data_IF_380332042202
#
_entry.id   IF_380332042202
#
_cell.length_a   1.000
_cell.length_b   1.000
_cell.length_c   1.000
_cell.angle_alpha   90.00
_cell.angle_beta   90.00
_cell.angle_gamma   90.00
#
_symmetry.space_group_name_H-M   'P 1'
#
loop_
_entity.id
_entity.type
_entity.pdbx_description
1 polymer ?
#
# COMPACT_ATOMS: atom_id res chain seq x y z
N UNK A 1 6.18 19.45 -5.36
CA UNK A 1 5.90 20.99 -3.99
C UNK A 1 4.51 21.17 -3.94
N UNK A 2 4.08 21.73 -4.90
CA UNK A 2 2.72 22.57 -4.77
C UNK A 2 1.74 21.43 -4.48
N UNK A 3 1.50 20.45 -5.99
CA UNK A 3 0.16 19.09 -5.60
C UNK A 3 0.68 18.24 -4.43
N UNK A 4 1.65 18.23 -3.74
CA UNK A 4 1.78 17.43 -2.40
C UNK A 4 1.42 18.47 -1.59
N UNK A 5 1.50 19.85 -1.58
CA UNK A 5 0.89 20.59 -0.58
C UNK A 5 -1.05 20.81 -0.79
N UNK A 6 -1.27 20.95 -1.74
CA UNK A 6 -2.64 20.96 -1.63
C UNK A 6 -3.39 19.69 -1.44
N UNK A 7 -2.47 18.31 -1.99
CA UNK A 7 -3.00 17.11 -1.39
C UNK A 7 -2.69 16.97 -0.18
N UNK A 8 -2.08 17.52 0.61
CA UNK A 8 -1.88 17.39 2.27
C UNK A 8 -2.76 18.78 2.94
N UNK A 9 -3.04 19.51 2.63
CA UNK A 9 -3.73 20.84 3.11
C UNK A 9 -5.36 20.11 2.61
N UNK A 10 -5.84 19.81 1.74
CA UNK A 10 -7.24 18.89 1.51
C UNK A 10 -7.11 18.36 2.25
N UNK A 11 -6.85 17.44 2.69
CA UNK A 11 -7.27 16.42 4.29
C UNK A 11 -7.32 16.92 5.64
N UNK A 12 -6.36 18.26 5.82
CA UNK A 12 -6.66 18.93 7.10
C UNK A 12 -7.54 19.60 6.43
N UNK A 13 -8.24 20.78 5.57
CA UNK A 13 -9.45 21.04 5.36
C UNK A 13 -10.33 20.25 5.70
N UNK A 14 -10.43 19.42 5.34
CA UNK A 14 -11.92 18.24 5.52
C UNK A 14 -11.89 17.55 6.78
N UNK A 15 -10.88 17.87 7.28
CA UNK A 15 -10.72 17.70 8.93
C UNK A 15 -11.44 18.72 9.75
N UNK A 16 -10.97 19.88 9.40
CA UNK A 16 -10.98 21.08 9.95
C UNK A 16 -12.53 21.12 9.52
N UNK A 17 -13.06 21.36 8.68
CA UNK A 17 -14.72 21.29 8.29
C UNK A 17 -15.69 20.40 8.50
N UNK A 18 -15.59 19.37 8.98
CA UNK A 18 -16.35 18.21 9.31
C UNK A 18 -16.42 17.25 8.34
N UNK A 19 -15.95 17.55 6.87
CA UNK A 19 -16.44 16.89 6.22
C UNK A 19 -15.46 15.73 5.16
N UNK A 20 -14.63 15.41 6.06
CA UNK A 20 -13.69 14.45 5.86
C UNK A 20 -14.71 13.07 6.10
N UNK A 21 -14.91 11.90 5.42
CA UNK A 21 -14.54 10.67 5.36
C UNK A 21 -14.04 10.11 5.95
N UNK A 22 -14.31 8.82 6.66
CA UNK A 22 -13.17 7.82 7.52
C UNK A 22 -12.65 6.85 7.03
N UNK A 23 -11.71 7.01 7.41
CA UNK A 23 -10.69 5.31 7.04
C UNK A 23 -11.59 3.70 7.05
N UNK A 24 -12.05 3.86 8.19
CA UNK A 24 -12.97 2.64 8.64
C UNK A 24 -14.34 3.29 8.94
N UNK A 25 -14.53 2.86 10.28
CA UNK A 25 -15.60 3.00 10.98
C UNK A 25 -15.44 4.80 11.89
N UNK A 26 -17.06 5.19 11.80
CA UNK A 26 -16.70 6.38 12.13
C UNK A 26 -16.25 6.45 13.54
N UNK A 27 -15.45 7.48 13.66
CA UNK A 27 -14.36 8.29 14.88
C UNK A 27 -12.65 7.14 14.54
N UNK A 28 -12.56 6.44 13.04
CA UNK A 28 -11.39 5.58 12.97
C UNK A 28 -10.79 5.89 11.66
N UNK A 29 -9.70 6.87 12.29
CA UNK A 29 -8.90 7.45 10.52
C UNK A 29 -9.55 8.41 9.87
N UNK A 30 -9.31 9.36 9.52
CA UNK A 30 -9.59 10.21 8.52
C UNK A 30 -8.67 9.81 6.87
N UNK A 31 -9.69 10.25 6.09
CA UNK A 31 -9.48 10.00 4.87
C UNK A 31 -9.63 11.47 3.71
N UNK A 32 -10.23 12.35 4.46
CA UNK A 32 -10.62 13.96 4.10
C UNK A 32 -11.54 13.23 3.37
N UNK A 33 -11.20 13.56 1.51
CA UNK A 33 -12.44 13.61 0.80
C UNK A 33 -11.92 12.27 -0.38
N UNK A 34 -11.02 11.68 -0.48
CA UNK A 34 -10.33 10.84 -0.69
C UNK A 34 -11.31 9.43 -0.55
N UNK A 35 -11.15 9.12 -1.56
CA UNK A 35 -12.12 7.07 -1.46
C UNK A 35 -11.60 5.88 -0.70
N UNK A 36 -10.26 5.58 -0.90
CA UNK A 36 -9.03 4.62 0.22
C UNK A 36 -8.21 5.41 0.79
N UNK A 37 -8.04 5.08 2.40
CA UNK A 37 -6.77 5.15 3.22
C UNK A 37 -5.72 4.69 2.94
N UNK A 38 -5.84 3.34 1.73
CA UNK A 38 -4.63 2.97 1.32
C UNK A 38 -3.80 3.94 0.03
N UNK A 39 -4.45 4.52 -0.80
CA UNK A 39 -4.50 5.13 -1.40
C UNK A 39 -3.26 6.59 -1.39
N UNK A 40 -4.12 7.12 -0.17
CA UNK A 40 -3.37 8.50 0.61
C UNK A 40 -2.53 8.19 1.33
N UNK A 41 -2.40 6.87 2.26
CA UNK A 41 -1.16 6.54 2.73
C UNK A 41 0.48 6.25 1.39
N UNK A 42 0.07 5.74 0.32
CA UNK A 42 0.84 5.60 -0.80
C UNK A 42 1.07 6.46 -1.30
N UNK A 43 0.39 7.46 -1.70
CA UNK A 43 1.01 9.01 -2.05
C UNK A 43 2.11 9.79 -1.28
N UNK A 44 1.25 9.42 0.16
CA UNK A 44 2.18 10.44 1.33
C UNK A 44 3.83 9.38 1.39
N UNK A 45 3.67 8.47 1.69
CA UNK A 45 4.93 7.24 1.66
C UNK A 45 5.56 7.64 0.24
N UNK A 46 5.21 7.68 -0.88
CA UNK A 46 5.90 7.64 -2.17
C UNK A 46 6.46 9.16 -2.67
N UNK A 47 5.69 10.10 -2.09
CA UNK A 47 5.87 11.99 -2.01
C UNK A 47 7.82 11.98 -1.01
N UNK A 48 7.50 11.32 -0.07
CA UNK A 48 8.45 11.23 0.94
C UNK A 48 10.26 10.82 0.27
N UNK A 49 10.05 9.93 -1.14
CA UNK A 49 11.16 9.69 -1.87
C UNK A 49 11.63 10.42 -2.99
N UNK A 50 10.72 11.59 -3.38
CA UNK A 50 10.98 12.33 -3.75
C UNK A 50 11.59 13.75 -3.20
N UNK A 51 10.75 14.21 -1.70
CA UNK A 51 11.12 15.55 -1.41
C UNK A 51 12.42 15.19 -0.66
N UNK A 52 12.67 14.10 0.47
CA UNK A 52 13.67 14.58 1.16
C UNK A 52 15.09 14.58 0.87
N UNK A 53 15.54 13.76 -0.02
CA UNK A 53 16.51 14.13 -0.96
C UNK A 53 16.61 15.29 -1.89
N UNK A 54 15.80 16.07 -2.28
CA UNK A 54 15.14 17.34 -3.08
C UNK A 54 15.76 18.71 -1.64
N UNK A 55 15.12 18.50 -0.68
CA UNK A 55 15.42 18.82 0.07
C UNK A 55 16.76 19.35 1.16
N UNK A 56 17.54 17.99 1.12
CA UNK A 56 18.93 17.85 0.97
C UNK A 56 19.58 19.20 1.21
N UNK A 57 19.63 19.20 -0.49
CA UNK A 57 20.52 20.71 -0.58
C UNK A 57 20.04 21.93 -0.45
N UNK A 58 19.22 22.33 0.26
CA UNK A 58 18.65 23.17 0.63
C UNK A 58 19.36 23.90 1.53
N UNK A 59 19.97 25.58 1.42
CA UNK A 59 19.85 26.01 2.65
C UNK A 59 18.94 26.13 3.89
N UNK A 60 17.51 26.04 3.88
CA UNK A 60 16.88 25.93 4.76
C UNK A 60 16.55 24.19 5.36
N UNK A 61 17.51 22.92 4.68
CA UNK A 61 17.06 21.84 5.13
C UNK A 61 16.83 21.71 6.79
N UNK A 62 17.33 22.46 7.39
CA UNK A 62 17.16 21.87 9.19
C UNK A 62 16.23 22.10 9.15
N UNK A 63 15.08 22.97 8.81
CA UNK A 63 14.03 23.62 8.80
C UNK A 63 13.08 22.71 8.26
N UNK A 64 13.45 22.62 7.05
CA UNK A 64 12.13 21.84 6.25
C UNK A 64 11.65 20.63 6.64
N UNK A 65 13.37 19.68 6.80
CA UNK A 65 13.07 18.49 6.73
C UNK A 65 12.16 18.30 7.95
N UNK A 66 12.60 18.41 9.62
CA UNK A 66 11.55 18.49 10.68
C UNK A 66 10.37 18.57 10.59
N UNK A 67 10.11 19.80 9.81
CA UNK A 67 8.37 19.62 9.14
C UNK A 67 8.18 18.81 8.84
N UNK A 68 8.53 18.75 7.39
CA UNK A 68 7.85 17.43 6.90
C UNK A 68 7.84 16.21 7.57
N UNK A 69 8.62 15.92 8.42
CA UNK A 69 8.56 14.63 9.42
C UNK A 69 7.63 14.92 10.23
N UNK A 70 7.44 16.15 10.87
CA UNK A 70 5.82 16.26 11.98
C UNK A 70 4.97 16.06 11.06
N UNK A 71 4.68 17.11 10.17
CA UNK A 71 3.85 16.65 9.49
C UNK A 71 3.24 15.32 8.95
N UNK A 72 4.02 14.73 8.08
CA UNK A 72 3.81 13.57 7.30
C UNK A 72 3.63 12.34 8.71
N UNK A 73 4.20 12.55 10.07
CA UNK A 73 4.07 11.52 10.70
C UNK A 73 2.01 11.60 11.78
N UNK A 74 2.01 13.58 11.75
CA UNK A 74 0.85 13.62 12.20
C UNK A 74 -0.38 12.77 11.28
N UNK A 75 -0.17 13.23 9.94
CA UNK A 75 -0.92 13.03 9.11
C UNK A 75 -1.04 11.05 8.72
N UNK A 76 0.16 10.52 9.33
CA UNK A 76 -0.03 8.88 9.28
C UNK A 76 -0.27 8.09 10.17
N UNK A 77 -0.86 8.95 11.14
CA UNK A 77 -1.54 8.74 12.26
C UNK A 77 -3.30 8.67 12.29
N UNK A 78 -3.80 10.31 11.32
CA UNK A 78 -4.80 10.91 11.17
C UNK A 78 -5.85 9.66 10.09
N UNK A 79 -4.87 9.40 9.21
CA UNK A 79 -4.89 8.18 8.36
C UNK A 79 -5.48 6.78 8.82
N UNK A 80 -4.69 6.57 9.71
CA UNK A 80 -4.96 5.37 10.55
C UNK A 80 -4.67 4.02 9.83
N UNK A 81 -4.05 4.41 8.72
CA UNK A 81 -3.50 2.59 8.06
C UNK A 81 -2.53 2.26 8.81
N UNK A 82 -1.65 1.18 8.86
CA UNK A 82 -0.65 0.35 8.71
C UNK A 82 0.24 0.46 8.07
N UNK A 83 0.07 0.20 6.75
CA UNK A 83 0.96 0.56 5.75
C UNK A 83 0.97 1.98 5.91
N UNK A 84 0.67 2.87 6.04
CA UNK A 84 1.13 4.67 6.35
C UNK A 84 1.54 4.94 7.35
N UNK A 85 1.90 4.32 8.60
CA UNK A 85 2.25 4.19 9.86
C UNK A 85 3.25 3.85 10.02
N UNK A 86 3.98 2.17 9.64
CA UNK A 86 5.19 1.65 9.47
C UNK A 86 5.52 1.95 8.67
N UNK A 87 5.32 2.33 6.89
CA UNK A 87 5.88 2.59 6.28
C UNK A 87 6.63 3.64 6.28
N UNK A 88 5.82 4.85 6.82
CA UNK A 88 6.49 5.98 7.18
C UNK A 88 7.70 6.16 7.77
N UNK A 89 7.40 5.48 9.21
CA UNK A 89 8.68 5.06 10.08
C UNK A 89 10.53 4.17 9.01
N UNK A 90 9.22 3.61 8.31
CA UNK A 90 10.15 2.63 7.80
C UNK A 90 10.95 3.83 6.53
N UNK A 91 10.58 4.63 5.93
CA UNK A 91 10.76 5.72 4.55
C UNK A 91 11.54 6.20 5.49
N UNK A 92 11.24 7.09 7.12
CA UNK A 92 12.47 7.82 7.65
C UNK A 92 14.03 7.24 8.13
N UNK A 93 13.69 6.22 8.16
CA UNK A 93 14.90 5.33 8.93
C UNK A 93 15.68 4.77 7.78
N UNK A 94 15.17 4.81 6.38
CA UNK A 94 15.89 3.88 4.95
C UNK A 94 16.63 5.21 4.71
N UNK A 95 15.47 6.51 4.72
CA UNK A 95 16.29 7.83 4.48
C UNK A 95 17.67 8.11 5.24
N UNK A 96 17.60 8.26 6.55
CA UNK A 96 18.95 8.09 7.93
C UNK A 96 19.42 7.21 7.44
N UNK A 97 19.31 6.04 6.95
CA UNK A 97 20.44 4.60 6.87
C UNK A 97 21.13 5.04 5.51
N UNK A 98 20.60 5.44 4.54
CA UNK A 98 20.96 5.53 3.38
C UNK A 98 21.97 6.72 3.34
N UNK A 99 21.47 7.90 3.89
CA UNK A 99 22.70 9.11 3.99
C UNK A 99 23.84 8.44 5.21
N UNK A 100 23.57 7.72 6.04
CA UNK A 100 24.87 7.01 6.91
C UNK A 100 25.99 6.34 6.26
N UNK A 101 25.32 5.41 4.95
CA UNK A 101 26.08 4.70 4.70
C UNK A 101 26.74 4.71 3.72
N UNK A 102 25.79 6.06 2.78
CA UNK A 102 26.99 6.60 1.64
C UNK A 102 28.04 7.62 2.26
N UNK A 103 28.12 8.62 3.20
CA UNK A 103 29.10 8.87 3.94
C UNK A 103 29.93 7.82 4.81
N UNK A 104 29.43 7.15 5.30
CA UNK A 104 30.47 6.27 5.59
C UNK A 104 31.32 5.80 4.42
N UNK A 105 30.35 4.96 3.09
CA UNK A 105 31.26 4.47 2.22
C UNK A 105 32.29 5.36 0.86
N UNK A 106 31.87 6.86 1.49
CA UNK A 106 32.63 8.02 0.67
C UNK A 106 33.89 8.58 1.56
N UNK A 107 34.17 8.32 2.54
CA UNK A 107 34.84 8.56 4.17
C UNK A 107 34.75 9.93 4.54
N UNK A 108 33.28 10.88 4.11
CA UNK A 108 32.58 11.80 4.38
C UNK A 108 32.63 12.15 6.29
N UNK A 109 32.35 13.04 6.76
CA UNK A 109 32.22 12.84 8.30
C UNK A 109 30.85 12.82 7.95
N UNK A 110 30.25 12.26 8.82
CA UNK A 110 29.03 12.09 9.56
C UNK A 110 28.51 13.64 9.83
N UNK A 111 27.14 13.90 9.34
CA UNK A 111 26.91 15.19 9.80
C UNK A 111 26.20 15.25 11.07
N UNK A 112 26.31 15.33 12.41
CA UNK A 112 26.16 15.51 13.28
C UNK A 112 24.86 15.74 13.77
N UNK A 113 24.59 16.98 13.07
CA UNK A 113 23.07 18.05 13.30
C UNK A 113 21.94 17.49 12.41
N UNK A 114 22.55 16.60 11.00
CA UNK A 114 21.90 15.51 10.61
C UNK A 114 21.43 14.22 11.45
N UNK A 115 21.83 13.49 12.12
CA UNK A 115 21.62 12.45 12.86
C UNK A 115 20.78 12.63 13.62
N UNK A 116 20.96 13.63 14.82
CA UNK A 116 20.16 14.57 15.96
C UNK A 116 18.89 14.36 15.21
N UNK A 117 18.78 15.27 14.08
CA UNK A 117 17.41 15.64 13.17
C UNK A 117 16.61 14.50 13.20
N UNK A 118 17.29 13.38 12.45
CA UNK A 118 16.32 11.92 12.20
C UNK A 118 16.15 11.15 13.66
N UNK A 119 16.96 10.70 14.65
CA UNK A 119 16.92 10.41 15.57
C UNK A 119 15.81 11.12 16.01
N UNK A 120 16.14 12.44 17.03
CA UNK A 120 14.77 13.07 17.07
C UNK A 120 13.75 12.93 16.49
N UNK A 121 13.72 13.45 14.98
CA UNK A 121 12.14 12.57 14.29
C UNK A 121 11.73 11.70 14.38
N UNK A 122 12.08 10.65 14.21
CA UNK A 122 11.52 9.26 14.90
C UNK A 122 11.33 9.26 15.99
N UNK A 123 12.22 9.37 17.11
CA UNK A 123 11.67 9.37 18.62
C UNK A 123 10.40 10.26 19.04
N UNK A 124 10.01 11.47 17.79
CA UNK A 124 9.09 12.22 18.00
C UNK A 124 7.93 10.83 17.66
N UNK A 125 8.27 10.81 16.25
CA UNK A 125 7.14 10.10 15.51
C UNK A 125 6.61 9.00 16.46
N UNK A 126 7.51 7.96 17.23
CA UNK A 126 7.27 6.54 18.28
C UNK A 126 6.83 7.48 19.22
N UNK A 127 6.90 8.32 19.73
CA UNK A 127 5.99 8.82 21.23
C UNK A 127 4.90 9.29 20.62
N UNK A 128 4.39 10.20 19.44
CA UNK A 128 3.40 10.63 19.23
C UNK A 128 2.54 9.35 18.78
N UNK A 129 3.00 8.18 18.16
CA UNK A 129 2.26 7.04 18.33
C UNK A 129 1.59 6.52 19.15
N UNK A 130 3.01 6.03 20.11
CA UNK A 130 2.11 5.83 21.76
C UNK A 130 1.40 6.17 22.29
N UNK A 131 1.71 7.67 22.16
CA UNK A 131 1.18 8.95 23.26
C UNK A 131 -0.45 9.20 23.18
N UNK A 132 -0.49 9.18 21.29
CA UNK A 132 -2.40 9.39 21.41
C UNK A 132 -2.99 8.35 20.61
N UNK A 133 -1.94 7.36 21.56
CA UNK A 133 -3.15 5.78 20.94
C UNK A 133 -3.71 5.73 19.45
N UNK A 134 -2.72 5.48 18.41
CA UNK A 134 -2.95 5.45 16.83
C UNK A 134 -4.51 4.95 17.00
N UNK A 135 -5.08 5.41 16.05
CA UNK A 135 -6.60 5.02 15.27
C UNK A 135 -6.10 3.34 15.02
N UNK A 136 -5.28 2.92 14.30
CA UNK A 136 -4.25 1.62 13.81
C UNK A 136 -4.44 0.81 15.22
N UNK A 137 -3.87 1.05 16.54
CA UNK A 137 -4.21 0.29 17.75
C UNK A 137 -6.05 0.05 17.90
N UNK A 138 -6.27 1.45 17.96
CA UNK A 138 -8.10 1.13 18.63
C UNK A 138 -8.35 0.27 17.67
N UNK A 139 -8.55 0.30 16.00
CA UNK A 139 -8.83 -0.53 15.25
C UNK A 139 -8.72 -2.03 15.29
N UNK A 140 -7.25 -2.06 16.41
CA UNK A 140 -6.90 -3.50 16.52
C UNK A 140 -7.54 -4.02 17.75
N UNK A 141 -7.78 -3.22 18.28
CA UNK A 141 -8.35 -3.76 19.40
C UNK A 141 -9.75 -3.96 19.30
N UNK A 142 -10.50 -2.75 18.56
CA UNK A 142 -12.10 -3.28 18.01
C UNK A 142 -11.87 -4.39 17.04
N UNK A 143 -11.05 -4.94 16.56
CA UNK A 143 -11.38 -6.15 15.61
C UNK A 143 -10.83 -7.49 16.18
N UNK A 144 -10.59 -7.42 17.57
CA UNK A 144 -10.25 -8.09 18.33
C UNK A 144 -11.41 -8.51 19.66
N UNK A 145 -12.03 -7.56 19.70
CA UNK A 145 -13.64 -7.52 20.32
C UNK A 145 -14.57 -7.81 19.46
N UNK A 146 -14.89 -7.59 18.06
CA UNK A 146 -15.84 -8.20 17.44
C UNK A 146 -15.24 -9.73 17.33
N UNK A 147 -14.05 -10.24 16.96
CA UNK A 147 -13.20 -11.36 17.09
C UNK A 147 -14.03 -12.01 18.06
N UNK A 148 -13.61 -11.72 19.08
CA UNK A 148 -14.07 -13.14 20.06
C UNK A 148 -15.85 -12.94 20.20
N UNK A 149 -16.37 -11.68 20.11
CA UNK A 149 -17.84 -11.91 20.04
C UNK A 149 -18.19 -12.92 19.63
N UNK A 150 -17.68 -12.77 18.43
CA UNK A 150 -18.51 -13.84 16.83
C UNK A 150 -17.81 -15.43 17.28
N UNK A 151 -16.80 -15.61 18.01
CA UNK A 151 -16.52 -17.12 18.45
C UNK A 151 -17.70 -17.17 19.46
N UNK A 152 -17.82 -16.50 20.39
CA UNK A 152 -19.03 -16.34 21.90
C UNK A 152 -19.93 -17.05 20.98
N UNK A 153 -20.28 -16.16 19.71
CA UNK A 153 -21.89 -16.87 18.93
C UNK A 153 -21.92 -17.89 18.22
N UNK A 154 -20.45 -18.61 17.67
CA UNK A 154 -20.66 -19.36 16.76
C UNK A 154 -19.78 -20.21 17.49
N UNK A 155 -20.52 -21.33 18.38
CA UNK A 155 -20.42 -22.55 18.86
C UNK A 155 -20.47 -23.84 17.93
N UNK A 156 -20.60 -23.25 16.30
CA UNK A 156 -20.68 -23.94 15.09
C UNK A 156 -19.71 -24.48 14.92
N UNK A 157 -19.09 -25.75 14.39
CA UNK A 157 -18.32 -26.20 13.84
C UNK A 157 -17.55 -25.51 12.71
N UNK A 158 -18.48 -24.81 12.13
CA UNK A 158 -17.56 -24.02 10.57
C UNK A 158 -17.63 -22.48 10.33
N UNK A 159 -16.97 -22.12 11.73
CA UNK A 159 -16.83 -20.54 11.55
C UNK A 159 -15.72 -19.68 11.05
N UNK A 160 -15.45 -20.63 9.80
CA UNK A 160 -14.08 -19.99 9.46
C UNK A 160 -14.23 -18.95 8.36
N UNK A 161 -15.43 -18.69 7.70
CA UNK A 161 -15.64 -17.57 6.98
C UNK A 161 -17.14 -17.23 7.27
N UNK A 162 -16.87 -15.80 7.86
CA UNK A 162 -18.41 -15.28 8.13
C UNK A 162 -18.41 -13.87 7.70
N UNK A 163 -19.64 -13.11 7.51
CA UNK A 163 -19.57 -11.83 6.80
C UNK A 163 -20.64 -11.88 5.69
N UNK A 164 -19.59 -10.88 4.83
CA UNK A 164 -19.84 -10.84 4.00
C UNK A 164 -20.16 -11.87 3.02
N UNK A 165 -18.91 -12.70 2.64
CA UNK A 165 -19.08 -13.94 2.38
C UNK A 165 -19.46 -15.44 2.31
N UNK A 166 -19.90 -15.30 3.50
CA UNK A 166 -21.13 -16.12 4.07
C UNK A 166 -22.53 -16.19 3.72
N UNK A 167 -22.99 -14.63 3.86
CA UNK A 167 -24.05 -14.17 3.14
C UNK A 167 -24.03 -14.54 1.56
N UNK A 168 -23.24 -14.36 0.82
CA UNK A 168 -23.18 -14.53 -0.30
C UNK A 168 -23.51 -15.94 -0.66
N UNK A 169 -22.99 -16.64 0.31
CA UNK A 169 -22.99 -18.33 -0.11
C UNK A 169 -24.76 -18.99 0.31
N UNK A 170 -24.87 -18.51 1.28
CA UNK A 170 -26.38 -18.80 1.83
C UNK A 170 -27.08 -17.93 0.89
N UNK A 171 -27.39 -17.04 0.21
CA UNK A 171 -28.23 -16.15 -1.01
C UNK A 171 -28.11 -17.30 -2.25
N UNK A 172 -26.86 -17.86 -2.55
CA UNK A 172 -26.50 -18.86 -3.66
C UNK A 172 -27.51 -19.97 -3.50
N UNK A 173 -27.27 -20.60 -1.78
CA UNK A 173 -27.97 -22.18 -1.36
C UNK A 173 -29.34 -21.90 -1.68
N UNK A 174 -29.87 -20.47 -1.12
CA UNK A 174 -31.38 -20.15 -1.42
C UNK A 174 -32.10 -19.95 -2.42
N UNK A 175 -31.25 -19.89 -3.66
CA UNK A 175 -31.58 -18.94 -5.04
C UNK A 175 -32.24 -17.87 -4.49
N UNK A 176 -31.72 -16.87 -3.91
CA UNK A 176 -31.85 -15.70 -3.66
C UNK A 176 -31.34 -14.50 -4.37
N UNK A 177 -30.09 -15.07 -5.05
CA UNK A 177 -29.47 -14.07 -6.17
C UNK A 177 -30.59 -14.01 -7.52
N UNK A 178 -31.08 -13.08 -8.15
CA UNK A 178 -31.81 -12.89 -8.86
C UNK A 178 -30.58 -13.70 -10.35
N UNK A 179 -31.10 -14.58 -11.12
CA UNK A 179 -30.25 -15.21 -12.26
C UNK A 179 -30.08 -13.93 -13.24
N UNK A 180 -28.88 -14.00 -13.49
CA UNK A 180 -28.17 -12.97 -14.15
C UNK A 180 -26.91 -12.32 -13.94
N UNK A 181 -26.59 -11.73 -12.60
CA UNK A 181 -26.04 -11.63 -11.47
C UNK A 181 -24.75 -12.20 -11.65
N UNK A 182 -24.78 -13.47 -12.09
CA UNK A 182 -23.62 -14.20 -11.02
C UNK A 182 -23.66 -15.42 -12.07
N UNK A 183 -22.54 -16.20 -12.70
CA UNK A 183 -22.26 -17.43 -14.21
C UNK A 183 -22.10 -18.14 -12.71
N UNK A 184 -22.47 -19.16 -13.43
CA UNK A 184 -22.03 -21.10 -12.66
C UNK A 184 -21.01 -20.67 -12.37
N UNK A 185 -19.85 -20.52 -13.32
CA UNK A 185 -18.33 -20.76 -12.67
C UNK A 185 -18.38 -19.75 -11.49
N UNK A 186 -18.96 -18.89 -11.23
CA UNK A 186 -18.67 -17.81 -10.29
C UNK A 186 -19.23 -18.74 -9.12
N UNK A 187 -20.29 -18.70 -9.21
CA UNK A 187 -21.50 -19.83 -8.01
C UNK A 187 -20.52 -20.69 -7.11
N UNK A 188 -20.11 -21.77 -8.60
CA UNK A 188 -18.84 -22.72 -7.76
C UNK A 188 -17.78 -22.14 -7.13
N UNK A 189 -16.87 -20.68 -7.18
CA UNK A 189 -15.97 -20.36 -7.19
C UNK A 189 -16.28 -20.11 -5.32
N UNK A 190 -18.07 -19.66 -5.42
CA UNK A 190 -18.10 -19.29 -4.12
C UNK A 190 -18.04 -20.63 -3.02
N UNK A 191 -18.68 -21.92 -3.73
CA UNK A 191 -18.86 -22.82 -2.78
C UNK A 191 -17.37 -23.49 -2.46
N UNK A 192 -16.27 -23.35 -3.28
CA UNK A 192 -15.45 -23.75 -3.97
C UNK A 192 -14.06 -22.88 -2.73
N UNK A 193 -14.48 -21.94 -2.61
CA UNK A 193 -13.88 -20.60 -1.35
C UNK A 193 -13.97 -21.57 -0.32
N UNK A 194 -15.51 -21.49 0.20
CA UNK A 194 -15.81 -21.92 1.24
C UNK A 194 -15.20 -23.30 1.62
N UNK A 195 -15.08 -24.00 0.99
CA UNK A 195 -14.52 -25.26 1.14
C UNK A 195 -12.99 -25.37 1.80
N UNK A 196 -12.23 -24.95 0.83
CA UNK A 196 -10.87 -24.39 0.40
C UNK A 196 -10.04 -23.37 2.05
N UNK A 197 -11.39 -22.59 2.40
CA UNK A 197 -10.87 -21.74 3.42
C UNK A 197 -10.79 -22.54 4.65
N UNK A 198 -12.01 -23.33 4.87
CA UNK A 198 -12.43 -24.79 6.22
C UNK A 198 -11.30 -24.98 6.38
N UNK A 199 -10.65 -25.60 5.15
CA UNK A 199 -9.53 -26.66 4.79
C UNK A 199 -7.85 -25.99 5.11
N UNK A 200 -8.19 -24.76 4.77
CA UNK A 200 -6.92 -24.15 4.98
C UNK A 200 -7.31 -23.16 6.35
N UNK A 201 -8.36 -23.98 7.15
CA UNK A 201 -8.04 -22.66 8.67
C UNK A 201 -7.91 -21.22 8.46
N UNK A 202 -8.75 -20.60 7.41
CA UNK A 202 -8.02 -18.95 7.14
C UNK A 202 -8.97 -18.28 7.72
N UNK A 203 -8.62 -17.55 8.54
CA UNK A 203 -8.72 -16.51 9.37
C UNK A 203 -10.23 -15.73 9.07
N UNK A 204 -11.47 -15.82 9.75
CA UNK A 204 -12.69 -14.89 9.37
C UNK A 204 -12.36 -13.36 8.92
N UNK A 205 -11.44 -12.61 9.16
CA UNK A 205 -11.35 -11.49 9.01
C UNK A 205 -10.08 -11.20 7.97
N UNK A 206 -9.59 -12.68 7.36
CA UNK A 206 -8.29 -12.62 6.41
C UNK A 206 -9.02 -12.17 5.19
N UNK A 207 -10.09 -11.08 4.58
CA UNK A 207 -10.61 -10.88 3.59
C UNK A 207 -9.30 -10.93 2.41
N UNK A 208 -8.21 -10.57 2.76
CA UNK A 208 -7.47 -10.92 1.05
C UNK A 208 -7.17 -12.14 1.21
N UNK A 209 -6.81 -13.05 2.42
CA UNK A 209 -6.94 -14.62 1.56
C UNK A 209 -8.12 -14.85 0.65
N UNK A 210 -8.92 -14.84 1.59
CA UNK A 210 -10.73 -15.15 0.89
C UNK A 210 -10.60 -14.41 -0.58
N UNK A 211 -10.64 -13.25 -0.53
CA UNK A 211 -10.66 -12.98 -2.04
C UNK A 211 -9.77 -13.32 -3.14
N UNK A 212 -8.19 -13.97 -2.71
CA UNK A 212 -7.03 -14.73 -3.30
C UNK A 212 -7.86 -15.93 -3.71
N UNK A 213 -7.99 -16.36 -3.08
CA UNK A 213 -8.45 -17.89 -3.03
C UNK A 213 -9.83 -18.07 -4.15
N UNK A 214 -10.52 -17.05 -4.36
CA UNK A 214 -11.93 -17.06 -5.18
C UNK A 214 -11.56 -16.55 -6.41
N UNK A 215 -10.41 -15.89 -6.62
CA UNK A 215 -9.88 -15.20 -7.60
C UNK A 215 -9.36 -16.28 -8.12
N UNK A 216 -8.13 -17.26 -7.65
CA UNK A 216 -7.72 -18.07 -8.24
C UNK A 216 -8.53 -19.67 -8.47
N UNK A 217 -9.82 -19.44 -7.79
CA UNK A 217 -10.60 -20.71 -7.90
C UNK A 217 -11.24 -20.25 -9.01
N UNK A 218 -11.89 -19.23 -9.28
CA UNK A 218 -12.57 -18.42 -10.51
C UNK A 218 -12.05 -19.13 -12.04
N UNK A 219 -10.65 -18.42 -12.05
CA UNK A 219 -9.72 -19.21 -13.27
C UNK A 219 -9.78 -20.63 -13.17
N UNK A 220 -9.67 -21.15 -12.41
CA UNK A 220 -10.04 -22.89 -12.56
C UNK A 220 -11.39 -23.24 -12.47
N UNK A 221 -12.08 -22.70 -12.30
CA UNK A 221 -13.52 -23.38 -13.17
C UNK A 221 -13.90 -22.52 -14.48
N UNK A 222 -13.60 -21.34 -14.52
CA UNK A 222 -13.71 -21.59 -15.97
C UNK A 222 -13.22 -22.20 -17.54
N UNK A 223 -11.99 -23.10 -16.95
CA UNK A 223 -11.13 -24.15 -17.76
C UNK A 223 -10.56 -23.51 -19.22
N UNK A 224 -10.66 -22.06 -18.91
CA UNK A 224 -9.94 -21.39 -20.28
C UNK A 224 -8.87 -20.31 -20.03
N UNK A 225 -7.66 -21.24 -21.39
CA UNK A 225 -6.10 -20.72 -21.14
C UNK A 225 -6.04 -20.18 -21.31
N UNK A 226 -7.07 -19.34 -22.11
CA UNK A 226 -6.91 -17.75 -22.74
C UNK A 226 -7.04 -16.52 -21.48
N UNK A 227 -7.60 -17.03 -20.44
CA UNK A 227 -7.32 -16.47 -19.31
C UNK A 227 -6.08 -16.34 -18.75
N UNK A 228 -5.48 -16.90 -18.73
CA UNK A 228 -4.00 -16.44 -17.76
C UNK A 228 -3.46 -15.70 -19.08
N UNK A 229 -3.50 -15.88 -20.26
CA UNK A 229 -2.76 -15.01 -21.59
C UNK A 229 -3.28 -13.46 -20.97
N UNK A 230 -4.46 -13.26 -21.21
CA UNK A 230 -5.25 -12.12 -21.24
C UNK A 230 -5.97 -11.48 -19.79
N UNK A 231 -6.15 -12.73 -19.12
CA UNK A 231 -7.46 -12.17 -17.91
C UNK A 231 -8.35 -12.59 -17.87
N UNK A 232 -8.85 -13.11 -16.82
CA UNK A 232 -10.08 -12.80 -16.43
C UNK A 232 -11.39 -11.61 -16.68
N UNK A 233 -10.56 -10.16 -16.63
CA UNK A 233 -11.55 -9.12 -16.65
C UNK A 233 -12.05 -8.52 -15.33
N UNK A 234 -12.21 -7.64 -14.85
CA UNK A 234 -12.28 -7.18 -13.78
C UNK A 234 -13.73 -7.82 -13.56
N UNK A 235 -13.96 -8.33 -12.50
CA UNK A 235 -15.10 -8.89 -11.82
C UNK A 235 -15.85 -8.04 -10.87
N UNK A 236 -16.82 -6.80 -11.30
CA UNK A 236 -17.02 -5.82 -10.97
C UNK A 236 -18.38 -6.41 -9.96
N UNK A 237 -18.91 -7.04 -9.83
CA UNK A 237 -20.30 -7.40 -9.48
C UNK A 237 -20.27 -7.84 -8.12
N UNK A 238 -18.61 -8.06 -7.14
CA UNK A 238 -19.05 -8.40 -6.07
C UNK A 238 -17.87 -7.76 -5.47
N UNK A 239 -17.89 -6.65 -5.05
CA UNK A 239 -16.88 -5.79 -4.06
C UNK A 239 -15.82 -6.57 -3.07
N UNK A 240 -17.10 -7.23 -2.92
CA UNK A 240 -16.13 -7.48 -1.04
C UNK A 240 -15.15 -8.76 -1.96
N UNK A 241 -15.17 -9.18 -2.84
CA UNK A 241 -14.24 -10.40 -3.19
C UNK A 241 -13.22 -9.81 -4.66
N UNK A 242 -13.00 -8.64 -4.53
CA UNK A 242 -12.50 -7.81 -5.99
C UNK A 242 -10.75 -7.84 -4.71
N UNK A 243 -10.27 -8.25 -5.60
CA UNK A 243 -8.83 -8.74 -4.94
C UNK A 243 -7.94 -7.32 -4.46
N UNK A 244 -7.89 -7.10 -3.05
CA UNK A 244 -6.90 -5.62 -2.94
C UNK A 244 -5.29 -5.83 -3.14
N UNK A 245 -4.74 -6.69 -3.35
CA UNK A 245 -3.24 -7.76 -3.54
C UNK A 245 -3.02 -6.99 -5.33
N UNK A 246 -2.96 -5.76 -5.52
CA UNK A 246 -2.96 -5.07 -6.16
C UNK A 246 -2.36 -5.47 -7.57
N UNK A 247 -0.71 -6.25 -7.27
CA UNK A 247 -0.01 -6.97 -8.61
C UNK A 247 -0.65 -8.40 -8.54
N UNK A 248 -1.38 -9.07 -8.10
CA UNK A 248 -1.71 -10.06 -8.28
C UNK A 248 -3.05 -9.63 -8.51
N UNK A 249 -4.05 -9.18 -8.56
CA UNK A 249 -5.20 -8.77 -9.20
C UNK A 249 -4.75 -8.36 -10.26
N UNK A 250 -4.07 -7.88 -10.87
CA UNK A 250 -3.52 -6.88 -12.51
C UNK A 250 -3.20 -8.15 -13.35
N UNK A 251 -2.66 -9.12 -12.40
CA UNK A 251 -2.00 -10.43 -12.98
C UNK A 251 -3.23 -11.63 -13.37
N UNK A 252 -3.95 -11.49 -12.72
CA UNK A 252 -5.33 -12.13 -13.18
C UNK A 252 -6.42 -11.95 -13.70
N UNK A 253 -6.42 -10.24 -13.67
CA UNK A 253 -7.94 -9.50 -14.45
C UNK A 253 -6.68 -9.28 -16.03
N UNK A 254 -5.67 -8.85 -16.08
CA UNK A 254 -5.28 -8.67 -17.33
C UNK A 254 -4.29 -9.88 -18.12
N UNK A 255 -4.29 -10.53 -17.10
CA UNK A 255 -3.78 -11.83 -17.85
C UNK A 255 -2.18 -11.93 -17.34
N UNK A 256 -0.97 -12.43 -18.29
CA UNK A 256 0.42 -12.43 -18.40
C UNK A 256 0.59 -11.09 -19.07
N UNK A 257 -0.08 -10.87 -20.46
CA UNK A 257 -0.11 -10.27 -21.47
C UNK A 257 -0.61 -8.95 -21.00
N UNK A 258 -1.31 -7.98 -20.35
CA UNK A 258 -1.95 -7.29 -19.92
C UNK A 258 -0.84 -6.81 -18.80
N UNK A 259 -0.16 -7.77 -17.59
CA UNK A 259 0.49 -7.55 -17.21
C UNK A 259 2.03 -7.26 -17.69
N UNK A 260 2.13 -7.48 -18.32
CA UNK A 260 3.69 -7.25 -19.04
C UNK A 260 3.41 -5.75 -19.44
N UNK A 261 2.50 -5.49 -19.96
CA UNK A 261 2.99 -4.20 -20.70
C UNK A 261 2.29 -3.38 -20.14
N UNK A 262 1.51 -3.46 -19.14
CA UNK A 262 1.47 -2.11 -17.72
C UNK A 262 2.90 -2.34 -17.01
N UNK A 263 2.87 -3.28 -16.46
CA UNK A 263 4.30 -3.11 -15.01
C UNK A 263 5.62 -3.19 -15.69
N UNK A 264 5.75 -3.90 -17.18
CA UNK A 264 7.17 -4.80 -17.45
C UNK A 264 7.66 -2.81 -17.38
N UNK A 265 7.60 -1.90 -18.23
CA UNK A 265 8.19 -0.25 -17.70
C UNK A 265 8.84 -0.21 -16.30
N UNK A 266 7.53 -0.33 -15.77
CA UNK A 266 8.31 0.27 -14.11
C UNK A 266 9.62 -1.07 -13.19
N UNK A 267 9.26 -2.87 -13.83
CA UNK A 267 9.81 -3.89 -13.81
C UNK A 267 11.27 -3.49 -14.04
N UNK A 268 11.45 -3.29 -15.75
CA UNK A 268 12.60 -2.84 -15.83
C UNK A 268 13.32 -2.00 -15.45
N UNK A 269 13.08 -0.77 -15.32
CA UNK A 269 13.58 0.40 -14.09
C UNK A 269 13.48 -0.21 -13.14
N UNK A 270 13.13 -0.84 -12.13
CA UNK A 270 13.52 -1.56 -11.22
C UNK A 270 14.70 -2.60 -11.46
N UNK A 271 14.95 -3.23 -12.01
CA UNK A 271 16.12 -3.90 -12.65
C UNK A 271 17.05 -3.30 -12.83
N UNK A 272 16.86 -2.48 -14.16
CA UNK A 272 18.17 -1.81 -14.64
C UNK A 272 18.42 -0.67 -13.66
N UNK A 273 17.70 -0.07 -12.90
CA UNK A 273 18.26 0.56 -11.42
C UNK A 273 18.90 -0.03 -10.40
N UNK A 274 19.08 -1.37 -10.36
CA UNK A 274 19.75 -2.22 -9.48
C UNK A 274 20.67 -2.81 -10.08
N UNK A 275 20.88 -2.82 -11.27
CA UNK A 275 22.21 -3.09 -12.52
C UNK A 275 22.98 -2.07 -12.27
N UNK A 276 22.53 -0.92 -12.33
CA UNK A 276 23.50 0.64 -12.21
C UNK A 276 24.06 0.54 -11.25
N UNK A 277 22.71 0.32 -10.32
CA UNK A 277 23.07 0.83 -8.89
C UNK A 277 24.94 -0.07 -8.32
N UNK A 278 24.51 -1.43 -8.58
CA UNK A 278 25.62 -2.33 -8.55
C UNK A 278 26.94 -2.18 -9.44
N UNK A 279 26.62 -1.86 -10.51
CA UNK A 279 27.84 -1.21 -11.64
C UNK A 279 28.79 -0.21 -11.24
N UNK A 280 27.82 1.17 -11.07
CA UNK A 280 28.53 2.23 -10.76
C UNK A 280 28.57 2.67 -8.99
N UNK A 281 28.68 1.58 -8.50
CA UNK A 281 28.61 1.39 -6.91
C UNK A 281 29.50 2.87 -6.41
N UNK A 282 30.52 2.69 -6.55
CA UNK A 282 31.39 4.00 -6.70
C UNK A 282 30.86 5.41 -6.94
N UNK A 283 30.51 5.60 -7.98
CA UNK A 283 29.61 7.22 -8.42
C UNK A 283 28.18 7.57 -8.06
N UNK A 284 27.70 6.29 -7.51
CA UNK A 284 26.12 7.19 -7.34
C UNK A 284 25.66 7.47 -6.05
N UNK A 285 25.22 8.61 -5.81
CA UNK A 285 24.67 9.50 -4.52
C UNK A 285 23.98 8.69 -3.62
N UNK A 286 23.38 9.09 -2.42
CA UNK A 286 22.45 8.91 -1.90
C UNK A 286 20.67 9.10 -2.64
N UNK A 287 20.46 9.69 -3.29
CA UNK A 287 19.65 10.38 -3.73
C UNK A 287 18.94 9.06 -4.96
N UNK A 288 20.12 8.63 -5.52
CA UNK A 288 19.59 7.24 -6.65
C UNK A 288 19.09 6.37 -5.83
N UNK A 289 20.04 6.04 -4.62
CA UNK A 289 19.51 4.93 -3.88
C UNK A 289 18.21 5.02 -3.25
N UNK A 290 17.64 6.42 -2.78
CA UNK A 290 16.44 6.76 -2.34
C UNK A 290 15.39 6.80 -3.28
N UNK A 291 15.89 7.36 -4.66
CA UNK A 291 14.71 6.93 -5.70
C UNK A 291 14.45 5.28 -5.80
N UNK A 292 15.94 4.74 -5.96
CA UNK A 292 15.42 3.52 -6.56
C UNK A 292 14.69 2.89 -5.68
N UNK A 293 14.84 2.94 -4.03
CA UNK A 293 14.08 2.44 -2.96
C UNK A 293 12.28 2.66 -3.07
N UNK A 294 12.32 3.87 -3.21
CA UNK A 294 11.29 4.62 -3.42
C UNK A 294 10.34 3.86 -4.76
N UNK A 295 11.07 3.49 -5.52
CA UNK A 295 9.94 2.30 -6.92
C UNK A 295 9.76 1.48 -6.12
N UNK A 296 10.76 0.40 -5.68
CA UNK A 296 10.82 -1.09 -4.51
C UNK A 296 10.01 -0.56 -3.57
N UNK A 297 9.84 0.35 -2.63
CA UNK A 297 8.59 0.35 -1.78
C UNK A 297 6.76 0.64 -2.66
N UNK A 298 6.92 1.29 -3.80
CA UNK A 298 5.68 1.13 -4.55
C UNK A 298 5.04 -0.50 -5.09
N UNK A 299 5.76 -1.38 -5.48
CA UNK A 299 6.11 -2.52 -5.35
C UNK A 299 5.26 -3.35 -4.22
N UNK A 300 6.33 -2.90 -3.03
CA UNK A 300 5.94 -3.59 -1.77
C UNK A 300 4.37 -2.86 -1.34
N UNK A 301 4.08 -1.73 -1.45
CA UNK A 301 3.03 -1.35 -1.21
C UNK A 301 1.73 -1.87 -1.78
N UNK A 302 1.99 -2.30 -3.28
CA UNK A 302 0.87 -2.66 -3.98
C UNK A 302 0.49 -4.46 -3.62
N UNK A 303 1.95 -5.11 -3.28
CA UNK A 303 1.36 -6.57 -2.87
C UNK A 303 1.05 -5.86 -1.67
N UNK A 304 1.14 -5.24 -0.50
CA UNK A 304 0.63 -5.15 0.94
C UNK A 304 -0.40 -4.43 1.05
N UNK A 305 -0.59 -3.38 0.45
CA UNK A 305 -1.71 -2.40 1.07
C UNK A 305 -2.62 -2.18 -0.61
N UNK A 306 -2.50 -2.16 -1.95
CA UNK A 306 -3.12 -2.09 -2.97
C UNK A 306 -3.18 -0.92 -3.22
N UNK A 307 -3.97 -0.23 -4.08
CA UNK A 307 -4.12 0.68 -4.39
C UNK A 307 -3.57 1.44 -4.67
N UNK A 308 -2.27 1.34 -5.17
CA UNK A 308 -0.81 1.91 -5.25
C UNK A 308 -0.75 2.25 -7.20
N UNK A 309 -0.94 1.54 -7.96
CA UNK A 309 -0.86 1.65 -9.46
C UNK A 309 -1.98 1.82 -10.03
N UNK A 310 -2.92 1.29 -9.63
CA UNK A 310 -4.18 1.90 -9.80
C UNK A 310 -5.05 3.15 -10.00
N UNK A 311 -4.41 3.67 -8.62
CA UNK A 311 -4.81 4.81 -8.27
C UNK A 311 -3.84 5.98 -9.33
N UNK A 312 -4.69 6.54 -10.03
CA UNK A 312 -3.64 7.65 -10.45
C UNK A 312 -2.88 9.01 -9.56
N UNK A 313 -3.08 9.15 -8.72
CA UNK A 313 -2.67 10.55 -7.99
C UNK A 313 -1.30 9.62 -7.55
N UNK A 314 -1.26 8.37 -6.99
CA UNK A 314 -0.09 7.48 -6.76
C UNK A 314 0.96 7.26 -7.85
N UNK A 315 0.15 6.69 -9.06
CA UNK A 315 1.02 6.35 -10.28
C UNK A 315 1.85 7.73 -10.73
N UNK A 316 1.14 8.86 -10.86
CA UNK A 316 2.05 10.47 -10.91
C UNK A 316 3.14 10.19 -9.93
N UNK A 317 3.10 10.22 -9.26
CA UNK A 317 4.56 10.24 -8.30
C UNK A 317 5.34 8.99 -8.45
N UNK A 318 4.94 7.63 -8.66
CA UNK A 318 5.56 6.16 -9.73
C UNK A 318 6.24 6.78 -10.62
N UNK A 319 5.55 7.53 -11.08
CA UNK A 319 6.54 7.84 -12.63
C UNK A 319 7.34 8.95 -12.82
N UNK A 320 7.00 9.87 -11.86
CA UNK A 320 8.02 11.06 -11.15
C UNK A 320 9.09 10.30 -10.66
N UNK A 321 9.38 9.51 -9.82
CA UNK A 321 10.18 8.67 -9.46
C UNK A 321 10.92 8.01 -10.13
N UNK A 322 10.20 6.62 -10.93
CA UNK A 322 11.00 6.26 -12.66
C UNK A 322 11.79 6.86 -13.32
N UNK A 323 10.98 8.07 -13.91
CA UNK A 323 11.78 9.56 -14.33
C UNK A 323 12.74 10.07 -13.67
N UNK A 324 12.84 10.31 -12.73
CA UNK A 324 14.28 10.38 -11.95
C UNK A 324 15.14 9.73 -11.70
N UNK A 325 14.97 8.76 -11.20
CA UNK A 325 16.08 7.57 -12.06
C UNK A 325 16.39 7.38 -13.31
N UNK A 326 15.75 7.28 -13.86
CA UNK A 326 16.10 7.32 -14.82
C UNK A 326 16.97 8.05 -15.86
N UNK A 327 17.00 9.15 -15.27
CA UNK A 327 17.19 10.66 -15.97
C UNK A 327 19.11 10.50 -14.67
N UNK A 328 18.77 9.90 -13.41
CA UNK A 328 20.20 9.64 -13.10
C UNK A 328 21.19 8.55 -13.39
N UNK A 329 20.45 7.90 -13.77
CA UNK A 329 20.98 6.36 -14.60
C UNK A 329 21.71 6.74 -16.22
N UNK A 330 21.22 7.79 -16.81
CA UNK A 330 21.82 8.73 -17.61
C UNK A 330 22.94 9.21 -17.63
N UNK A 331 22.92 10.11 -16.29
CA UNK A 331 24.56 10.91 -15.60
C UNK A 331 25.10 10.00 -15.54
N UNK A 332 25.30 9.02 -14.98
CA UNK A 332 26.23 8.08 -14.64
C UNK A 332 26.69 7.16 -15.60
N UNK A 333 26.19 7.40 -16.57
CA UNK A 333 26.51 6.58 -18.25
C UNK A 333 27.69 7.48 -19.05
N UNK A 334 26.91 9.11 -18.57
CA UNK A 334 28.23 9.99 -19.74
C UNK A 334 29.37 10.53 -18.86
#
# INVERSE_FOLDING_TARGET
LISTGIYIGSIYIAILTKTSSHTYIEGMGYKGWFESGNSISSILLLTMFIYLPYVKDKKYRKFIIPIIILVGAFLSMLIGTRAGLFGFILVIALYMGIEVLFNIIRNKKIDKKFLIIGITGLAIVILVVIGFGSTTIQRRKHLKDIESDIIDESSQENAHITGSTLRIKEQIEDNEIVEGYMSESQKQSIMDLYNIANKLQVKNNDQRMQQLIYNLVLVKNQKNILLILFGNGYVANFSELVLEMELISMLLNFGIVGFALYMGPFIAILFAGLYYGIKYRKVIDSQYAFLWFGLAMAFALSLLSGYTFFNLSSMIIIVSISTNLMKKMKEYKS
#
